data_IF_443155094255
#
_entry.id   IF_443155094255
#
_cell.length_a   1.000
_cell.length_b   1.000
_cell.length_c   1.000
_cell.angle_alpha   90.00
_cell.angle_beta   90.00
_cell.angle_gamma   90.00
#
_symmetry.space_group_name_H-M   'P 1'
#
loop_
_entity.id
_entity.type
_entity.pdbx_description
1 polymer ?
#
# COMPACT_ATOMS: atom_id res chain seq x y z
N UNK A 1 -17.69 -5.38 -21.54
CA UNK A 1 -18.08 -6.03 -19.96
C UNK A 1 -18.47 -5.14 -18.79
N UNK A 2 -19.27 -5.45 -18.21
CA UNK A 2 -19.27 -4.47 -16.90
C UNK A 2 -18.59 -5.49 -16.12
N UNK A 3 -18.03 -4.68 -15.15
CA UNK A 3 -17.27 -5.61 -13.52
C UNK A 3 -17.40 -4.41 -12.52
N UNK A 4 -18.07 -5.07 -11.69
CA UNK A 4 -18.19 -4.33 -10.22
C UNK A 4 -17.41 -4.92 -9.11
N UNK A 5 -16.66 -4.09 -8.37
CA UNK A 5 -15.70 -4.09 -7.53
C UNK A 5 -16.49 -3.52 -6.12
N UNK A 6 -16.79 -4.07 -5.05
CA UNK A 6 -16.92 -3.48 -3.60
C UNK A 6 -16.18 -4.77 -2.77
N UNK A 7 -16.31 -3.64 -1.86
CA UNK A 7 -15.86 -4.57 -0.52
C UNK A 7 -17.06 -4.46 0.41
N UNK A 8 -17.09 -5.83 1.51
CA UNK A 8 -18.24 -6.27 2.15
C UNK A 8 -18.14 -6.81 2.71
N UNK A 9 -18.40 -7.71 4.36
CA UNK A 9 -18.17 -8.25 4.98
C UNK A 9 -19.05 -9.77 4.89
N UNK A 10 -18.33 -10.78 4.92
CA UNK A 10 -19.14 -12.22 5.29
C UNK A 10 -19.76 -12.55 6.66
N UNK A 11 -21.14 -12.00 6.63
CA UNK A 11 -22.48 -12.36 7.69
C UNK A 11 -21.53 -13.82 8.54
N UNK A 12 -21.90 -13.35 9.78
CA UNK A 12 -21.67 -14.73 10.51
C UNK A 12 -22.50 -16.26 10.01
N UNK A 13 -23.36 -16.33 9.20
CA UNK A 13 -23.94 -17.48 8.89
C UNK A 13 -23.54 -17.77 7.05
N UNK A 14 -21.82 -16.97 6.77
CA UNK A 14 -21.75 -17.31 5.55
C UNK A 14 -22.28 -16.15 4.30
N UNK A 15 -23.41 -15.55 4.85
CA UNK A 15 -23.83 -14.78 3.49
C UNK A 15 -22.99 -13.86 3.19
N UNK A 16 -23.36 -13.31 2.01
CA UNK A 16 -22.17 -12.01 1.21
C UNK A 16 -23.42 -11.37 0.87
N UNK A 17 -23.53 -10.13 1.48
CA UNK A 17 -25.04 -9.18 0.38
C UNK A 17 -24.04 -8.62 -0.10
N UNK A 18 -24.85 -8.44 -1.37
CA UNK A 18 -24.03 -7.60 -2.94
C UNK A 18 -25.49 -6.59 -3.14
N UNK A 19 -24.41 -5.12 -2.92
CA UNK A 19 -25.35 -4.05 -2.85
C UNK A 19 -26.11 -3.72 -4.18
N UNK A 20 -27.00 -3.24 -4.37
CA UNK A 20 -27.31 -2.70 -6.00
C UNK A 20 -27.52 -3.73 -7.20
N UNK A 21 -27.50 -5.00 -6.72
CA UNK A 21 -27.59 -6.10 -7.92
C UNK A 21 -28.80 -6.23 -8.77
N UNK A 22 -30.11 -5.33 -8.03
CA UNK A 22 -31.39 -5.78 -8.45
C UNK A 22 -31.60 -5.53 -10.01
N UNK A 23 -30.42 -4.61 -10.51
CA UNK A 23 -30.94 -4.17 -12.05
C UNK A 23 -30.03 -5.58 -12.81
N UNK A 24 -29.49 -6.34 -12.09
CA UNK A 24 -28.91 -7.52 -12.83
C UNK A 24 -30.04 -8.80 -12.76
N UNK A 25 -31.14 -8.80 -12.10
CA UNK A 25 -31.80 -10.08 -11.95
C UNK A 25 -32.28 -10.33 -13.32
N UNK A 26 -32.13 -11.98 -13.25
CA UNK A 26 -32.00 -13.08 -14.19
C UNK A 26 -30.86 -13.15 -15.30
N UNK A 27 -29.90 -12.25 -14.86
CA UNK A 27 -28.71 -12.55 -15.52
C UNK A 27 -27.65 -13.36 -15.32
N UNK A 28 -27.16 -14.00 -15.81
CA UNK A 28 -26.04 -14.62 -15.33
C UNK A 28 -24.84 -14.20 -15.69
N UNK A 29 -24.09 -13.74 -14.07
CA UNK A 29 -22.83 -13.13 -13.26
C UNK A 29 -21.79 -14.50 -12.73
N UNK A 30 -20.92 -13.57 -13.07
CA UNK A 30 -19.19 -14.58 -12.65
C UNK A 30 -19.04 -13.71 -11.98
N UNK A 31 -18.78 -14.28 -10.10
CA UNK A 31 -18.57 -13.97 -9.17
C UNK A 31 -16.98 -13.96 -8.63
N UNK A 32 -16.33 -12.93 -8.85
CA UNK A 32 -14.63 -13.14 -7.92
C UNK A 32 -15.03 -12.15 -6.42
N UNK A 33 -14.52 -13.49 -5.63
CA UNK A 33 -14.15 -12.91 -4.27
C UNK A 33 -12.62 -13.12 -3.75
N UNK A 34 -12.74 -12.03 -3.38
CA UNK A 34 -11.60 -11.71 -2.90
C UNK A 34 -11.45 -11.62 -1.33
N UNK A 35 -10.94 -13.10 -0.26
CA UNK A 35 -11.24 -12.92 1.12
C UNK A 35 -9.57 -11.96 1.46
N UNK A 36 -9.79 -10.81 2.00
CA UNK A 36 -8.58 -10.14 2.87
C UNK A 36 -9.17 -11.19 4.24
N UNK A 37 -7.97 -11.93 4.45
CA UNK A 37 -7.45 -11.79 5.82
C UNK A 37 -7.37 -10.72 6.61
N UNK A 38 -7.97 -10.02 7.48
CA UNK A 38 -7.18 -8.99 8.41
C UNK A 38 -5.76 -9.19 8.10
N UNK A 39 -4.82 -8.60 7.46
CA UNK A 39 -3.60 -8.38 8.08
C UNK A 39 -3.27 -8.37 9.37
N UNK A 40 -2.92 -9.41 10.07
CA UNK A 40 -2.21 -9.62 10.86
C UNK A 40 -1.51 -8.45 11.11
N UNK A 41 -1.87 -7.07 11.47
CA UNK A 41 -1.07 -5.66 11.68
C UNK A 41 -0.26 -6.51 12.19
N UNK A 42 1.09 -6.52 11.46
CA UNK A 42 2.21 -6.93 12.16
C UNK A 42 2.37 -5.97 13.21
N UNK A 43 2.45 -7.25 14.49
CA UNK A 43 1.45 -6.23 15.61
C UNK A 43 2.24 -4.79 15.88
N UNK A 44 1.77 -3.59 16.17
CA UNK A 44 2.13 -2.49 16.86
C UNK A 44 3.72 -2.57 17.81
N UNK A 45 4.60 -3.55 17.37
CA UNK A 45 5.44 -3.56 18.06
C UNK A 45 6.00 -1.75 18.44
N UNK A 46 5.49 -1.05 18.73
CA UNK A 46 6.55 -0.36 19.38
C UNK A 46 8.09 -0.33 19.33
N UNK A 47 8.46 -0.25 18.34
CA UNK A 47 9.77 -0.22 18.00
C UNK A 47 10.34 -0.59 16.78
N UNK A 48 9.36 -0.06 15.96
CA UNK A 48 10.70 0.08 14.94
C UNK A 48 10.71 1.88 15.02
N UNK A 49 12.09 1.65 15.57
CA UNK A 49 12.60 3.08 15.54
C UNK A 49 12.36 4.20 14.37
N UNK A 50 12.81 5.09 14.42
CA UNK A 50 13.14 6.28 13.82
C UNK A 50 14.68 6.56 13.16
N UNK A 51 15.61 5.18 14.25
CA UNK A 51 16.96 4.90 14.22
C UNK A 51 17.38 4.01 13.04
N UNK A 52 16.35 2.68 13.14
CA UNK A 52 16.28 1.67 12.31
C UNK A 52 16.16 2.43 10.70
N UNK A 53 15.15 3.21 10.74
CA UNK A 53 15.05 4.01 9.23
C UNK A 53 16.34 4.85 9.02
N UNK A 54 16.20 5.67 10.12
CA UNK A 54 17.68 6.70 9.45
C UNK A 54 18.94 5.51 9.42
N UNK A 55 19.56 4.30 10.04
CA UNK A 55 20.13 3.83 9.53
C UNK A 55 20.29 2.91 8.60
N UNK A 56 19.15 2.55 7.62
CA UNK A 56 18.99 2.06 6.44
C UNK A 56 19.01 3.34 5.28
N UNK A 57 18.99 4.30 5.48
CA UNK A 57 18.95 5.57 4.69
C UNK A 57 20.19 6.14 4.43
N UNK A 58 21.43 6.32 5.77
CA UNK A 58 22.46 6.38 6.05
C UNK A 58 23.15 5.74 5.08
N UNK A 59 23.09 4.30 4.81
CA UNK A 59 23.36 3.48 4.36
C UNK A 59 24.01 3.48 2.94
N UNK A 60 23.20 4.18 2.23
CA UNK A 60 22.70 4.84 0.98
C UNK A 60 23.79 5.96 0.70
N UNK A 61 24.19 6.54 1.96
CA UNK A 61 25.07 8.26 1.54
C UNK A 61 26.27 8.12 2.15
N UNK A 62 26.75 6.44 2.70
CA UNK A 62 28.02 6.11 2.75
C UNK A 62 29.16 6.33 2.35
N UNK A 63 28.92 6.61 0.95
CA UNK A 63 29.47 6.54 -0.01
C UNK A 63 29.98 7.73 -0.52
N UNK A 64 28.63 8.72 -0.48
CA UNK A 64 29.75 10.32 -0.87
C UNK A 64 29.69 11.49 -0.71
N UNK A 65 30.81 12.12 -0.48
CA UNK A 65 31.48 13.02 0.03
C UNK A 65 30.27 14.38 -0.36
N UNK A 66 29.22 14.75 0.37
CA UNK A 66 28.44 15.38 0.14
C UNK A 66 28.80 17.01 0.21
N UNK A 67 29.65 17.58 0.49
CA UNK A 67 30.86 18.69 0.12
C UNK A 67 31.14 18.81 -0.99
N UNK A 68 31.73 17.68 -2.25
CA UNK A 68 32.15 17.67 -2.58
C UNK A 68 30.59 17.71 -3.89
N UNK A 69 30.17 17.14 -3.91
CA UNK A 69 28.71 17.18 -4.44
C UNK A 69 27.86 18.71 -4.55
N UNK A 70 28.27 19.20 -3.42
CA UNK A 70 27.01 20.45 -2.96
C UNK A 70 28.04 21.66 -3.61
N UNK A 71 29.44 21.13 -3.07
CA UNK A 71 30.44 22.65 -3.94
C UNK A 71 30.01 22.29 -5.78
N UNK A 72 29.94 21.38 -6.35
CA UNK A 72 30.16 20.70 -7.78
C UNK A 72 29.04 21.64 -8.29
N UNK A 73 27.25 21.36 -7.77
CA UNK A 73 26.23 21.55 -8.26
C UNK A 73 25.94 23.19 -7.72
N UNK A 74 26.87 24.01 -7.19
CA UNK A 74 26.84 25.53 -6.71
C UNK A 74 27.31 25.92 -7.43
N UNK A 75 28.54 25.08 -8.08
CA UNK A 75 29.75 25.89 -9.24
C UNK A 75 29.13 25.71 -10.94
N UNK A 76 28.06 25.08 -11.15
CA UNK A 76 27.42 24.18 -12.52
C UNK A 76 25.79 25.64 -12.01
N UNK A 77 25.64 25.77 -11.17
CA UNK A 77 24.43 26.83 -11.17
C UNK A 77 24.86 27.99 -11.34
N UNK A 78 25.97 28.39 -11.03
CA UNK A 78 25.92 29.73 -10.76
C UNK A 78 27.58 30.17 -11.75
N UNK A 79 27.40 29.58 -12.83
CA UNK A 79 28.44 29.36 -14.06
C UNK A 79 27.33 30.70 -14.92
#
# INVERSE_FOLDING_TARGET
MQAYKFETTVLENGMIQLPEISGFADCQADVFIVIRQPDEQPGITKGQSIARFLDKWTGFLEGGKPDDSKRQYLTEKYK
#
